data_IF_119417763602
#
_entry.id   IF_119417763602
#
_cell.length_a   1.000
_cell.length_b   1.000
_cell.length_c   1.000
_cell.angle_alpha   90.00
_cell.angle_beta   90.00
_cell.angle_gamma   90.00
#
_symmetry.space_group_name_H-M   'P 1'
#
loop_
_entity.id
_entity.type
_entity.pdbx_description
1 polymer ?
#
# COMPACT_ATOMS: atom_id res chain seq x y z
N UNK A 1 3.31 -19.59 -0.74
CA UNK A 1 2.11 -18.77 0.10
C UNK A 1 1.98 -18.88 1.19
N UNK A 2 3.45 -19.66 2.15
CA UNK A 2 3.74 -19.08 3.58
C UNK A 2 4.03 -17.42 4.30
N UNK A 3 5.17 -17.08 3.06
CA UNK A 3 5.69 -16.11 3.02
C UNK A 3 5.11 -14.82 2.79
N UNK A 4 3.87 -14.85 2.63
CA UNK A 4 3.35 -14.37 2.32
C UNK A 4 2.01 -13.34 3.67
N UNK A 5 1.63 -14.57 3.97
CA UNK A 5 1.42 -14.91 4.73
C UNK A 5 2.12 -14.12 6.27
N UNK A 6 3.27 -14.85 6.65
CA UNK A 6 4.40 -14.31 7.53
C UNK A 6 4.66 -12.43 6.84
N UNK A 7 4.34 -12.26 6.13
CA UNK A 7 4.76 -11.04 5.53
C UNK A 7 3.43 -10.02 6.20
N UNK A 8 2.08 -10.28 5.78
CA UNK A 8 0.69 -9.94 6.44
C UNK A 8 0.63 -9.72 7.98
N UNK A 9 1.08 -11.39 8.67
CA UNK A 9 1.57 -11.10 10.06
C UNK A 9 2.24 -10.08 10.94
N UNK A 10 3.49 -9.98 10.22
CA UNK A 10 4.35 -8.99 10.25
C UNK A 10 4.13 -7.56 10.24
N UNK A 11 3.05 -7.24 9.34
CA UNK A 11 3.13 -5.93 8.31
C UNK A 11 2.27 -5.03 9.94
N UNK A 12 2.77 -4.09 9.73
CA UNK A 12 2.86 -3.18 10.92
C UNK A 12 1.54 -2.88 10.44
N UNK A 13 0.42 -2.97 11.43
CA UNK A 13 -1.10 -2.65 11.37
C UNK A 13 -1.23 -0.87 10.86
N UNK A 14 -0.79 -0.39 10.59
CA UNK A 14 -0.84 0.78 9.59
C UNK A 14 -0.03 1.27 8.29
N UNK A 15 0.72 -0.35 7.71
CA UNK A 15 0.66 -0.51 6.51
C UNK A 15 -0.15 -0.84 5.58
N UNK A 16 -0.63 -1.89 6.80
CA UNK A 16 -2.36 -2.47 6.10
C UNK A 16 -3.13 -1.70 6.34
N UNK A 17 -3.28 -0.68 7.19
CA UNK A 17 -4.30 0.61 6.80
C UNK A 17 -3.83 1.61 5.76
N UNK A 18 -2.70 1.76 5.46
CA UNK A 18 -2.26 2.82 4.29
C UNK A 18 -2.65 1.86 2.86
N UNK A 19 -2.36 0.99 2.87
CA UNK A 19 -2.76 -0.22 1.36
C UNK A 19 -4.32 0.08 1.07
N UNK A 20 -4.98 -0.44 2.39
CA UNK A 20 -6.21 -0.36 2.30
C UNK A 20 -7.44 0.49 2.27
N UNK A 21 -6.39 1.29 2.78
CA UNK A 21 -7.26 2.67 2.14
C UNK A 21 -7.17 3.43 0.77
N UNK A 22 -6.27 3.05 -0.12
CA UNK A 22 -5.54 3.88 -1.01
C UNK A 22 -6.33 2.25 -2.62
N UNK A 23 -6.86 1.43 -1.94
CA UNK A 23 -7.50 0.24 -2.49
C UNK A 23 -9.09 0.87 -2.40
N UNK A 24 -9.41 0.82 -1.36
CA UNK A 24 -10.60 1.34 -0.94
C UNK A 24 -11.26 2.64 -1.88
N UNK A 25 -10.13 3.58 -1.95
CA UNK A 25 -10.26 4.41 -2.65
C UNK A 25 -10.99 4.57 -4.21
N UNK A 26 -9.30 4.03 -4.57
CA UNK A 26 -9.60 2.97 -6.15
C UNK A 26 -10.96 2.53 -6.78
N UNK A 27 -11.22 1.58 -5.62
CA UNK A 27 -12.61 0.72 -6.26
C UNK A 27 -13.81 1.95 -5.70
N UNK A 28 -13.64 2.91 -5.02
CA UNK A 28 -15.05 3.90 -4.96
C UNK A 28 -15.18 4.73 -6.27
N UNK A 29 -13.47 5.10 -6.57
CA UNK A 29 -13.50 5.64 -8.08
C UNK A 29 -13.70 4.70 -9.58
N UNK A 30 -13.75 3.47 -8.98
CA UNK A 30 -13.76 2.56 -10.35
C UNK A 30 -12.41 2.43 -11.17
N UNK A 31 -11.60 3.20 -10.50
CA UNK A 31 -10.04 3.17 -11.15
C UNK A 31 -9.79 1.52 -11.54
N UNK A 32 -8.87 2.10 -12.91
CA UNK A 32 -8.29 0.37 -12.79
C UNK A 32 -6.76 0.22 -11.22
N UNK A 33 -7.39 -1.19 -11.07
CA UNK A 33 -6.10 -1.69 -9.57
C UNK A 33 -5.39 -2.13 -10.49
N UNK A 34 -4.19 -0.94 -10.33
CA UNK A 34 -2.41 -1.75 -10.76
C UNK A 34 -1.53 -1.49 -9.05
N UNK A 35 -0.05 -1.84 -9.35
CA UNK A 35 0.50 -1.62 -7.96
C UNK A 35 1.02 0.14 -8.49
N UNK A 36 0.94 0.99 -9.42
CA UNK A 36 1.11 1.96 -9.56
C UNK A 36 0.06 3.09 -9.30
N UNK A 37 -0.88 2.33 -9.75
CA UNK A 37 -2.36 2.76 -9.07
C UNK A 37 -1.99 2.96 -7.80
N UNK A 38 -1.80 2.20 -7.13
CA UNK A 38 -2.22 2.17 -5.50
C UNK A 38 -1.10 2.97 -5.07
N UNK A 39 0.08 3.03 -5.63
CA UNK A 39 1.52 4.14 -4.84
C UNK A 39 0.95 5.17 -5.51
N UNK A 40 0.38 6.00 -6.39
CA UNK A 40 -0.18 7.20 -6.64
C UNK A 40 -1.04 7.44 -5.87
N UNK A 41 -1.99 6.97 -5.37
CA UNK A 41 -3.15 6.88 -4.63
C UNK A 41 -2.48 6.97 -2.93
N UNK A 42 -1.86 6.44 -2.67
CA UNK A 42 -1.03 6.45 -1.76
C UNK A 42 -0.19 7.93 -1.17
N UNK A 43 0.53 8.51 -2.40
CA UNK A 43 0.98 9.39 -2.44
C UNK A 43 0.17 11.17 -2.57
N UNK A 44 -1.24 10.91 -2.88
CA UNK A 44 -2.08 11.66 -3.21
C UNK A 44 -2.60 11.82 -1.38
N UNK A 45 -3.25 10.62 -0.97
CA UNK A 45 -3.70 10.69 0.06
C UNK A 45 -3.04 11.04 1.78
N UNK A 46 -1.48 11.00 1.50
CA UNK A 46 -0.75 11.27 2.72
C UNK A 46 0.06 12.28 1.91
N UNK A 47 -0.22 13.04 0.82
CA UNK A 47 0.80 14.29 0.85
C UNK A 47 1.37 15.11 1.73
N UNK A 48 0.44 15.07 2.51
CA UNK A 48 0.12 16.66 3.55
C UNK A 48 0.65 16.27 4.87
N UNK A 49 0.76 15.37 5.55
CA UNK A 49 1.30 14.75 6.70
C UNK A 49 2.64 14.50 6.84
N UNK A 50 3.20 14.64 7.68
CA UNK A 50 4.54 13.92 8.39
C UNK A 50 4.41 12.63 7.76
N UNK A 51 5.54 12.80 6.95
CA UNK A 51 5.52 11.65 6.11
C UNK A 51 5.52 10.23 6.56
N UNK A 52 4.40 8.88 7.46
CA UNK A 52 4.64 8.26 8.52
C UNK A 52 5.43 6.99 7.98
N UNK A 53 6.59 6.45 8.35
CA UNK A 53 7.09 5.11 8.11
C UNK A 53 6.13 4.50 7.55
N UNK A 54 4.88 4.27 7.96
CA UNK A 54 3.80 3.52 7.38
C UNK A 54 3.86 3.52 6.07
N UNK A 55 3.35 4.96 5.58
CA UNK A 55 3.02 5.22 4.16
C UNK A 55 4.86 4.99 3.11
N UNK A 56 5.86 5.15 3.85
CA UNK A 56 7.03 4.83 2.77
C UNK A 56 7.10 2.92 2.88
N UNK A 57 7.18 2.66 3.84
CA UNK A 57 7.09 0.86 3.84
C UNK A 57 5.70 0.28 2.94
N UNK A 58 4.29 1.03 2.96
CA UNK A 58 3.50 0.47 2.38
C UNK A 58 3.93 0.91 0.25
N UNK A 59 4.37 1.85 0.42
CA UNK A 59 5.37 2.61 -1.27
C UNK A 59 6.43 0.90 -1.34
N UNK A 60 7.34 1.22 -0.60
CA UNK A 60 8.46 0.29 -0.84
C UNK A 60 8.24 -1.61 -0.91
N UNK A 61 6.69 -1.72 -0.68
CA UNK A 61 6.35 -3.21 -0.27
C UNK A 61 5.51 -2.87 -1.67
N UNK A 62 4.92 -2.34 -2.30
CA UNK A 62 4.53 -2.33 -4.05
C UNK A 62 5.49 -2.56 -4.83
N UNK A 63 6.58 -1.59 -4.19
CA UNK A 63 7.85 -1.20 -5.36
C UNK A 63 8.43 -2.36 -5.55
N UNK A 64 7.86 -3.24 -4.15
CA UNK A 64 8.95 -4.90 -4.59
C UNK A 64 8.86 -5.88 -5.87
N UNK A 65 9.92 -5.76 -6.79
CA UNK A 65 9.49 -6.61 -7.90
C UNK A 65 8.88 -8.21 -7.09
N UNK A 66 8.05 -8.41 -8.48
CA UNK A 66 7.38 -10.18 -7.73
C UNK A 66 8.18 -10.92 -7.48
N UNK A 67 8.76 -11.78 -6.70
CA UNK A 67 9.78 -12.72 -6.17
C UNK A 67 9.38 -14.09 -7.37
N UNK A 68 10.00 -14.44 -7.79
CA UNK A 68 9.76 -15.23 -8.62
C UNK A 68 9.74 -16.89 -8.01
#
# INVERSE_FOLDING_TARGET
>A
MEKTDEFFEQAHPHVVTVLGTALMQLLADEAELSREALIEMIQVLYQDEEVDLAVELAIDVLSLPRSE
#
